data_IF_004313684024
#
_entry.id   IF_004313684024
#
_cell.length_a   1.000
_cell.length_b   1.000
_cell.length_c   1.000
_cell.angle_alpha   90.00
_cell.angle_beta   90.00
_cell.angle_gamma   90.00
#
_symmetry.space_group_name_H-M   'P 1'
#
loop_
_entity.id
_entity.type
_entity.pdbx_description
1 polymer ?
#
# COMPACT_ATOMS: atom_id res chain seq x y z
N UNK A 1 23.80 -56.52 50.72
CA UNK A 1 23.30 -55.44 50.56
C UNK A 1 21.91 -55.33 50.56
N UNK A 2 21.41 -54.42 51.03
CA UNK A 2 19.85 -54.51 51.44
C UNK A 2 19.17 -53.96 50.14
N UNK A 3 18.80 -54.91 49.54
CA UNK A 3 18.04 -54.97 47.97
C UNK A 3 17.39 -53.35 47.67
N UNK A 4 16.87 -52.94 48.25
CA UNK A 4 16.59 -51.42 48.30
C UNK A 4 17.83 -49.79 47.81
N UNK A 5 19.19 -50.36 48.34
CA UNK A 5 20.24 -49.55 47.88
C UNK A 5 20.62 -50.52 46.56
N UNK A 6 20.37 -51.33 45.79
CA UNK A 6 20.39 -52.18 44.63
C UNK A 6 19.60 -51.43 44.04
N UNK A 7 18.15 -51.36 43.99
CA UNK A 7 17.07 -50.35 43.17
C UNK A 7 17.19 -49.10 43.22
N UNK A 8 17.89 -48.28 44.19
CA UNK A 8 18.38 -47.27 43.73
C UNK A 8 19.52 -46.72 43.36
N UNK A 9 20.32 -47.70 43.63
CA UNK A 9 21.89 -47.40 42.31
C UNK A 9 21.38 -47.50 40.52
N UNK A 10 20.46 -48.62 40.91
CA UNK A 10 19.66 -48.91 38.99
C UNK A 10 19.03 -48.02 38.83
N UNK A 11 18.08 -47.02 39.68
CA UNK A 11 17.71 -46.05 39.03
C UNK A 11 18.28 -44.53 38.86
N UNK A 12 19.15 -44.65 39.54
CA UNK A 12 20.53 -43.41 39.32
C UNK A 12 21.05 -43.65 37.84
N UNK A 13 21.35 -45.07 38.08
CA UNK A 13 22.09 -45.31 36.81
C UNK A 13 21.11 -45.01 35.43
N UNK A 14 20.13 -45.29 35.68
CA UNK A 14 18.34 -45.15 34.42
C UNK A 14 18.55 -43.24 34.35
N UNK A 15 18.71 -43.04 35.48
CA UNK A 15 18.33 -41.62 35.05
C UNK A 15 19.73 -40.47 34.50
N UNK A 16 20.63 -41.24 35.22
CA UNK A 16 22.32 -40.81 33.94
C UNK A 16 21.82 -41.31 33.14
N UNK A 17 21.40 -42.04 32.16
CA UNK A 17 21.55 -42.52 31.04
C UNK A 17 20.55 -41.59 30.38
N UNK A 18 19.33 -41.36 31.04
CA UNK A 18 18.42 -39.98 30.38
C UNK A 18 18.62 -39.11 29.96
N UNK A 19 19.55 -38.66 30.90
CA UNK A 19 20.17 -36.83 30.96
C UNK A 19 21.36 -36.80 30.17
N UNK A 20 22.09 -38.43 30.03
CA UNK A 20 23.11 -38.27 29.14
C UNK A 20 22.24 -38.17 27.92
N UNK A 21 21.37 -39.16 27.15
CA UNK A 21 21.12 -39.19 25.81
C UNK A 21 19.72 -38.01 25.72
N UNK A 22 19.51 -37.33 26.51
CA UNK A 22 18.66 -36.42 26.31
C UNK A 22 19.65 -35.17 25.86
N UNK A 23 20.59 -35.04 26.12
CA UNK A 23 21.61 -33.97 25.93
C UNK A 23 22.19 -33.71 24.28
N UNK A 24 21.96 -34.73 23.92
CA UNK A 24 22.39 -35.27 22.46
C UNK A 24 22.14 -34.75 21.55
N UNK A 25 20.57 -35.02 21.79
CA UNK A 25 19.00 -34.99 21.36
C UNK A 25 18.32 -33.27 21.17
N UNK A 26 18.96 -32.96 22.03
CA UNK A 26 18.55 -30.85 21.82
C UNK A 26 19.38 -30.24 20.77
N UNK A 27 18.80 -30.32 19.93
CA UNK A 27 19.27 -29.43 18.76
C UNK A 27 18.56 -27.85 19.11
N UNK A 28 19.82 -27.45 19.21
CA UNK A 28 19.32 -25.81 19.04
C UNK A 28 18.95 -25.05 17.92
N UNK A 29 17.46 -24.84 18.21
CA UNK A 29 16.82 -24.23 16.63
C UNK A 29 17.17 -22.77 16.98
N UNK A 30 18.09 -21.93 15.79
CA UNK A 30 17.07 -20.56 15.57
C UNK A 30 16.24 -20.60 15.37
N UNK A 31 14.92 -19.84 15.99
CA UNK A 31 13.98 -19.27 15.49
C UNK A 31 13.80 -17.62 15.03
N UNK A 32 13.73 -17.27 13.64
CA UNK A 32 13.75 -16.16 13.27
C UNK A 32 12.30 -15.50 14.12
N UNK A 33 12.22 -14.66 14.84
CA UNK A 33 11.17 -13.69 15.50
C UNK A 33 11.01 -12.61 15.24
N UNK A 34 9.44 -12.62 14.29
CA UNK A 34 9.68 -10.77 13.77
C UNK A 34 9.11 -9.92 15.09
N UNK A 35 10.00 -8.86 15.25
CA UNK A 35 9.62 -8.13 16.15
C UNK A 35 8.93 -6.85 15.74
N UNK A 36 8.61 -6.88 14.55
CA UNK A 36 8.28 -5.79 13.87
C UNK A 36 9.48 -4.68 13.77
N UNK A 37 8.78 -3.70 12.94
CA UNK A 37 9.50 -2.40 12.57
C UNK A 37 9.95 -1.50 14.09
N UNK A 38 10.84 -1.00 13.81
CA UNK A 38 12.12 -0.56 15.18
C UNK A 38 12.28 0.76 14.67
N UNK A 39 12.54 2.12 15.18
CA UNK A 39 12.72 3.39 14.97
C UNK A 39 12.01 4.44 14.29
N UNK A 40 12.47 4.86 13.47
CA UNK A 40 11.78 5.63 12.31
C UNK A 40 10.77 5.09 11.81
N UNK A 41 11.14 3.55 11.41
CA UNK A 41 9.91 2.81 10.27
C UNK A 41 8.95 2.57 11.15
N UNK A 42 8.80 2.55 12.22
CA UNK A 42 7.51 2.45 13.08
C UNK A 42 6.73 3.48 12.72
N UNK A 43 7.00 4.62 12.86
CA UNK A 43 5.81 5.85 12.78
C UNK A 43 5.91 6.48 10.60
N UNK A 44 7.16 6.19 10.21
CA UNK A 44 7.24 6.52 8.85
C UNK A 44 6.85 5.65 7.74
N UNK A 45 5.53 5.08 7.03
CA UNK A 45 5.82 4.07 6.45
C UNK A 45 6.48 4.66 5.05
N UNK A 46 6.53 5.44 4.74
CA UNK A 46 7.58 5.60 3.15
C UNK A 46 9.46 5.87 3.69
N UNK A 47 9.86 5.33 5.04
CA UNK A 47 10.76 5.50 5.54
C UNK A 47 11.50 4.15 4.38
N UNK A 48 11.63 3.12 3.81
CA UNK A 48 12.61 2.49 3.04
C UNK A 48 12.32 2.88 1.44
N UNK A 49 11.28 3.75 1.13
CA UNK A 49 11.54 4.95 -0.03
C UNK A 49 12.30 5.63 0.13
N UNK A 50 12.39 6.66 1.40
CA UNK A 50 13.17 7.36 1.85
C UNK A 50 14.68 7.36 1.59
N UNK A 51 14.99 6.14 2.22
CA UNK A 51 16.47 5.32 2.67
C UNK A 51 16.92 5.21 0.63
N UNK A 52 16.02 4.46 -0.10
CA UNK A 52 16.29 3.93 -1.47
C UNK A 52 16.24 5.34 -2.34
N UNK A 53 15.58 6.59 -2.27
CA UNK A 53 15.69 7.75 -2.79
C UNK A 53 17.47 8.46 -2.74
N UNK A 54 17.43 8.21 -1.46
CA UNK A 54 18.60 8.70 -0.67
C UNK A 54 20.17 7.87 -1.31
N UNK A 55 19.77 6.37 -1.70
CA UNK A 55 21.14 5.48 -2.14
C UNK A 55 20.92 5.80 -3.54
N UNK A 56 19.77 6.32 -4.53
CA UNK A 56 19.94 6.61 -5.56
C UNK A 56 20.53 8.37 -5.78
N UNK A 57 20.83 8.90 -4.80
CA UNK A 57 21.74 10.14 -4.78
C UNK A 57 20.14 11.15 -4.71
N UNK A 58 19.22 11.10 -4.92
CA UNK A 58 18.34 12.06 -4.65
C UNK A 58 17.47 12.69 -2.75
N UNK A 59 17.61 13.68 -2.66
CA UNK A 59 17.79 14.19 -1.50
C UNK A 59 16.57 13.95 -1.44
N UNK A 60 15.73 13.10 0.13
CA UNK A 60 14.57 12.73 0.80
C UNK A 60 14.40 13.46 1.64
N UNK A 61 13.23 13.75 2.48
CA UNK A 61 13.19 14.12 3.59
C UNK A 61 11.50 13.84 4.23
N UNK A 62 11.50 13.46 5.22
CA UNK A 62 10.03 13.47 6.13
C UNK A 62 9.61 14.87 6.45
N UNK A 63 8.88 15.49 6.25
CA UNK A 63 8.03 16.32 6.52
C UNK A 63 6.88 16.35 7.43
N UNK A 64 6.51 17.02 7.97
CA UNK A 64 4.69 16.99 9.25
C UNK A 64 4.10 17.93 8.36
N UNK A 65 3.02 17.35 8.21
CA UNK A 65 2.31 18.10 7.04
C UNK A 65 1.45 19.40 7.67
N UNK A 66 1.35 19.21 8.50
CA UNK A 66 0.71 20.65 9.36
C UNK A 66 1.93 21.71 9.75
N UNK A 67 3.37 21.21 9.93
CA UNK A 67 4.28 21.74 10.27
C UNK A 67 4.75 22.86 8.63
N UNK A 68 4.34 22.60 7.62
CA UNK A 68 4.24 22.92 6.07
C UNK A 68 3.65 24.66 6.01
N UNK A 69 4.13 25.38 6.67
CA UNK A 69 3.87 26.18 6.28
C UNK A 69 3.95 27.35 5.54
N UNK A 70 5.69 26.90 5.14
CA UNK A 70 5.82 26.87 3.31
C UNK A 70 6.29 26.09 2.57
N UNK A 71 5.48 25.58 1.88
CA UNK A 71 5.51 24.91 0.60
C UNK A 71 7.16 24.84 -0.09
N UNK A 72 7.46 23.63 0.03
CA UNK A 72 8.85 23.71 -0.29
C UNK A 72 9.32 24.47 -2.37
N UNK A 73 10.70 24.04 -2.65
CA UNK A 73 10.60 24.55 -4.26
C UNK A 73 10.00 24.01 -5.07
N UNK A 74 9.43 24.64 -6.39
CA UNK A 74 8.43 24.04 -7.69
C UNK A 74 9.04 22.99 -7.79
N UNK A 75 10.41 22.60 -7.62
CA UNK A 75 11.52 21.57 -8.50
C UNK A 75 11.16 20.16 -7.87
N UNK A 76 10.71 20.38 -6.76
CA UNK A 76 10.10 19.48 -5.66
C UNK A 76 8.87 18.43 -5.98
N UNK A 77 8.90 16.89 -5.25
CA UNK A 77 7.88 16.10 -5.23
C UNK A 77 7.51 16.24 -3.80
N UNK A 78 6.25 16.39 -3.68
CA UNK A 78 5.68 15.96 -2.27
C UNK A 78 4.86 14.75 -2.33
N UNK A 79 4.96 13.79 -1.59
CA UNK A 79 4.63 12.54 -1.38
C UNK A 79 3.46 12.38 -0.24
N UNK A 80 2.05 12.40 -0.57
CA UNK A 80 0.95 12.09 0.58
C UNK A 80 0.67 10.45 0.56
N UNK A 81 0.97 9.92 1.40
CA UNK A 81 0.57 8.80 1.19
C UNK A 81 -0.64 8.20 2.11
N UNK A 82 -0.71 9.36 3.02
CA UNK A 82 -2.15 9.15 4.25
C UNK A 82 -3.38 9.86 3.60
N UNK A 83 -4.85 9.49 4.28
CA UNK A 83 -5.33 10.10 3.98
C UNK A 83 -5.33 11.50 4.56
N UNK A 84 -6.24 12.27 3.88
CA UNK A 84 -6.20 13.78 4.30
C UNK A 84 -6.90 14.34 4.52
N UNK A 85 -7.79 13.21 5.75
CA UNK A 85 -8.63 14.05 6.24
C UNK A 85 -9.17 15.41 7.33
N UNK A 86 -7.53 15.34 7.75
CA UNK A 86 -6.96 16.46 8.87
C UNK A 86 -6.37 17.35 8.06
N UNK A 87 -6.51 17.88 6.39
CA UNK A 87 -6.44 18.93 6.03
C UNK A 87 -6.94 20.13 5.87
N UNK A 88 -6.93 21.42 6.09
CA UNK A 88 -7.93 22.47 5.84
C UNK A 88 -7.99 22.35 4.42
N UNK A 89 -9.14 23.01 4.15
CA UNK A 89 -9.29 23.25 2.76
C UNK A 89 -8.45 24.64 1.98
N UNK A 90 -7.86 25.85 3.26
CA UNK A 90 -7.29 26.40 2.57
C UNK A 90 -5.27 26.13 2.26
N UNK A 91 -5.16 24.87 2.92
CA UNK A 91 -3.99 24.34 2.89
C UNK A 91 -4.17 22.94 1.68
N UNK A 92 -5.15 22.69 1.41
CA UNK A 92 -5.39 22.27 -0.28
C UNK A 92 -4.93 23.23 -1.56
N UNK A 93 -5.85 24.01 -0.98
CA UNK A 93 -5.89 25.33 -1.99
C UNK A 93 -4.00 25.85 -2.47
N UNK A 94 -3.35 26.08 -1.36
CA UNK A 94 -1.43 26.10 -1.04
C UNK A 94 -1.07 25.40 -2.31
N UNK A 95 -1.56 23.81 -1.84
CA UNK A 95 -0.50 22.99 -2.16
C UNK A 95 -1.12 22.83 -3.88
N UNK A 96 -2.31 23.11 -4.06
CA UNK A 96 -2.72 23.26 -5.77
C UNK A 96 -2.04 24.15 -6.48
N UNK A 97 -2.36 25.51 -5.83
CA UNK A 97 -1.17 26.56 -6.20
C UNK A 97 0.14 26.29 -6.63
N UNK A 98 0.70 25.44 -5.52
CA UNK A 98 2.66 24.93 -6.36
C UNK A 98 2.19 24.17 -7.12
N UNK A 99 1.66 23.44 -6.92
CA UNK A 99 1.43 22.04 -8.36
C UNK A 99 1.01 23.24 -9.58
N UNK A 100 0.16 24.40 -9.97
CA UNK A 100 -0.24 25.05 -10.83
C UNK A 100 1.31 25.78 -11.08
N UNK A 101 1.77 26.07 -10.44
CA UNK A 101 3.12 26.80 -10.34
C UNK A 101 4.71 26.03 -10.68
N UNK A 102 4.33 24.43 -10.95
CA UNK A 102 5.17 23.64 -11.49
C UNK A 102 5.57 22.15 -10.35
N UNK A 103 5.09 22.35 -8.96
CA UNK A 103 4.91 21.57 -8.10
C UNK A 103 5.14 20.22 -8.61
N UNK A 104 4.96 19.06 -8.03
CA UNK A 104 4.91 17.56 -7.90
C UNK A 104 3.95 16.75 -6.67
N UNK A 105 3.01 16.43 -6.92
CA UNK A 105 2.57 16.18 -6.20
C UNK A 105 1.98 14.59 -6.37
N UNK A 106 2.35 13.68 -5.64
CA UNK A 106 1.89 12.43 -5.56
C UNK A 106 0.80 12.00 -4.06
N UNK A 107 0.11 11.62 -4.60
CA UNK A 107 -0.82 10.88 -3.60
C UNK A 107 -1.86 9.84 -3.73
N UNK A 108 -2.34 9.31 -2.55
CA UNK A 108 -3.03 8.42 -2.85
C UNK A 108 -4.45 8.58 -3.42
N UNK A 109 -5.59 8.04 -3.58
CA UNK A 109 -7.26 8.49 -4.08
C UNK A 109 -7.53 7.95 -2.89
N UNK A 110 -8.56 8.27 -2.12
CA UNK A 110 -9.72 8.03 -0.64
C UNK A 110 -10.79 7.33 -2.00
N UNK A 111 -11.20 6.50 -1.29
CA UNK A 111 -12.25 5.65 -1.88
C UNK A 111 -13.41 6.30 -0.90
N UNK A 112 -14.30 6.09 -2.16
CA UNK A 112 -15.83 6.52 -1.66
C UNK A 112 -16.65 5.60 -0.99
N UNK A 113 -15.86 4.29 -0.34
CA UNK A 113 -17.01 4.07 0.74
C UNK A 113 -16.18 4.56 2.42
N UNK A 114 -15.03 4.82 2.25
CA UNK A 114 -15.13 6.04 3.55
C UNK A 114 -15.37 7.31 3.84
N UNK A 115 -16.90 7.80 2.73
CA UNK A 115 -17.57 8.52 2.99
C UNK A 115 -18.93 8.69 3.75
N UNK A 116 -18.74 7.87 4.81
CA UNK A 116 -19.71 7.10 5.16
C UNK A 116 -20.77 8.56 6.01
N UNK A 117 -20.26 9.45 6.42
CA UNK A 117 -20.28 10.74 7.20
C UNK A 117 -20.73 11.90 5.85
N UNK A 118 -20.67 11.52 4.89
CA UNK A 118 -20.69 12.82 3.76
C UNK A 118 -19.09 13.49 3.24
N UNK A 119 -18.43 13.26 4.15
CA UNK A 119 -16.84 13.93 3.96
C UNK A 119 -16.22 13.61 2.55
N UNK A 120 -16.85 14.66 2.02
CA UNK A 120 -15.42 13.88 0.28
C UNK A 120 -13.95 15.18 0.96
N UNK A 121 -13.20 14.09 -0.02
CA UNK A 121 -11.89 14.34 -0.06
C UNK A 121 -11.42 15.54 -0.57
N UNK A 122 -11.49 17.05 -0.12
CA UNK A 122 -11.34 18.43 -0.54
C UNK A 122 -10.36 18.28 -1.73
N UNK A 123 -9.04 17.70 -1.34
CA UNK A 123 -8.61 17.58 -2.69
C UNK A 123 -8.87 17.20 -4.04
N UNK A 124 -9.23 15.92 -3.53
CA UNK A 124 -10.10 14.98 -4.87
C UNK A 124 -11.27 15.81 -6.02
N UNK A 125 -12.15 16.54 -4.68
CA UNK A 125 -14.04 17.58 -4.89
C UNK A 125 -13.19 18.44 -6.10
N UNK A 126 -12.31 19.34 -5.48
CA UNK A 126 -10.79 20.54 -6.46
C UNK A 126 -10.91 20.07 -7.93
N UNK A 127 -10.00 18.78 -7.47
CA UNK A 127 -9.57 18.55 -8.73
C UNK A 127 -10.92 17.71 -9.85
N UNK A 128 -11.93 17.41 -8.93
CA UNK A 128 -13.06 16.70 -10.13
C UNK A 128 -13.07 15.67 -10.26
N UNK A 129 -12.23 15.05 -9.57
CA UNK A 129 -11.78 13.36 -9.62
C UNK A 129 -12.90 12.58 -8.56
N UNK A 130 -12.83 11.09 -8.60
CA UNK A 130 -13.26 10.47 -7.62
C UNK A 130 -13.20 9.02 -8.05
N UNK A 131 -12.99 7.82 -7.12
CA UNK A 131 -12.85 6.87 -7.50
C UNK A 131 -14.59 6.43 -7.46
N UNK A 132 -14.56 5.25 -8.58
CA UNK A 132 -16.06 4.79 -8.19
C UNK A 132 -15.55 3.30 -7.40
N UNK A 133 -16.75 3.30 -6.15
CA UNK A 133 -16.76 1.97 -5.88
C UNK A 133 -16.62 0.64 -6.40
N UNK A 134 -16.11 -0.13 -6.48
CA UNK A 134 -15.75 -1.59 -6.81
C UNK A 134 -17.20 -2.02 -7.15
N UNK A 135 -18.36 -2.36 -7.86
CA UNK A 135 -18.73 -3.29 -7.79
C UNK A 135 -18.97 -4.34 -7.30
N UNK A 136 -17.70 -5.04 -6.70
CA UNK A 136 -18.11 -6.33 -6.02
C UNK A 136 -19.04 -6.72 -5.12
N UNK A 137 -20.18 -5.68 -4.85
CA UNK A 137 -21.67 -6.20 -4.16
C UNK A 137 -22.54 -5.84 -4.49
N UNK A 138 -22.88 -5.79 -6.09
CA UNK A 138 -24.41 -5.74 -6.46
C UNK A 138 -24.79 -6.77 -7.03
N UNK A 139 -25.74 -8.10 -5.33
CA UNK A 139 -26.45 -8.59 -5.38
C UNK A 139 -28.06 -8.75 -6.05
N UNK A 140 -27.54 -8.13 -7.79
CA UNK A 140 -28.72 -8.70 -8.52
C UNK A 140 -28.77 -10.48 -8.65
N UNK A 141 -27.86 -11.03 -8.51
CA UNK A 141 -27.82 -12.69 -8.60
C UNK A 141 -27.28 -13.25 -7.02
N UNK A 142 -27.78 -12.31 -6.03
CA UNK A 142 -27.97 -13.25 -4.62
C UNK A 142 -29.50 -14.16 -4.35
N UNK A 143 -29.71 -14.59 -5.26
CA UNK A 143 -30.59 -16.25 -5.44
C UNK A 143 -29.99 -17.21 -5.87
N UNK A 144 -28.74 -17.63 -5.16
CA UNK A 144 -28.61 -19.16 -4.90
C UNK A 144 -26.89 -18.96 -3.62
N UNK A 145 -26.90 -18.59 -3.11
CA UNK A 145 -26.03 -19.02 -1.71
C UNK A 145 -26.13 -20.19 -1.29
N UNK A 146 -26.07 -21.26 -2.26
CA UNK A 146 -25.58 -22.71 -1.43
C UNK A 146 -24.81 -22.81 -2.79
N UNK A 147 -24.00 -23.01 -2.92
CA UNK A 147 -22.54 -24.07 -3.31
C UNK A 147 -21.42 -24.00 -3.78
N UNK A 148 -20.09 -24.66 -3.27
CA UNK A 148 -19.32 -24.77 -3.76
C UNK A 148 -17.93 -23.65 -3.42
N UNK A 149 -17.37 -23.40 -2.12
CA UNK A 149 -16.04 -23.59 -2.11
C UNK A 149 -15.51 -24.46 -3.50
N UNK A 150 -15.44 -24.47 -4.85
CA UNK A 150 -14.56 -24.51 -5.69
C UNK A 150 -13.18 -24.15 -6.11
N UNK A 151 -12.04 -24.68 -5.93
CA UNK A 151 -10.92 -24.29 -6.45
C UNK A 151 -10.77 -23.54 -7.98
N UNK A 152 -11.25 -21.96 -7.79
CA UNK A 152 -11.00 -21.05 -9.01
C UNK A 152 -9.61 -21.14 -9.20
N UNK A 153 -8.88 -21.79 -9.88
CA UNK A 153 -7.78 -21.72 -10.67
C UNK A 153 -8.19 -21.17 -11.84
N UNK A 154 -9.06 -20.45 -11.92
CA UNK A 154 -9.52 -19.86 -13.28
C UNK A 154 -8.30 -19.18 -13.68
N UNK A 155 -7.55 -19.01 -14.17
CA UNK A 155 -6.42 -18.41 -14.70
C UNK A 155 -6.85 -16.65 -14.06
N UNK A 156 -5.93 -16.69 -13.49
CA UNK A 156 -5.67 -15.32 -12.68
C UNK A 156 -4.63 -14.50 -13.34
N UNK A 157 -4.73 -14.22 -14.92
CA UNK A 157 -3.84 -13.32 -15.30
C UNK A 157 -4.29 -11.72 -15.38
N UNK A 158 -3.79 -10.78 -14.89
CA UNK A 158 -4.34 -9.83 -14.34
C UNK A 158 -5.04 -9.13 -15.64
N UNK A 159 -6.04 -8.53 -15.91
CA UNK A 159 -6.20 -7.94 -17.14
C UNK A 159 -5.05 -6.96 -17.55
N UNK A 160 -4.50 -7.08 -19.07
CA UNK A 160 -3.48 -6.02 -19.47
C UNK A 160 -3.86 -4.95 -20.46
N UNK A 161 -3.28 -4.06 -20.49
CA UNK A 161 -4.10 -2.89 -21.39
C UNK A 161 -2.58 -2.16 -21.86
N UNK A 162 -2.56 -2.33 -22.96
CA UNK A 162 -1.46 -1.33 -24.14
C UNK A 162 -1.64 0.44 -23.68
N UNK A 163 -0.61 1.14 -22.91
CA UNK A 163 -0.63 2.09 -22.32
C UNK A 163 0.19 2.88 -22.80
N UNK A 164 -0.12 4.20 -23.71
CA UNK A 164 0.96 5.32 -24.29
C UNK A 164 0.63 6.79 -23.06
N UNK A 165 2.02 6.88 -22.28
CA UNK A 165 1.87 8.19 -21.52
C UNK A 165 2.39 8.77 -22.26
N UNK A 166 1.82 10.43 -22.02
CA UNK A 166 2.45 11.35 -22.17
C UNK A 166 4.14 11.24 -21.42
N UNK A 167 4.79 12.03 -22.86
CA UNK A 167 6.08 12.33 -22.71
C UNK A 167 7.32 10.70 -22.94
N UNK A 168 6.20 9.42 -23.18
CA UNK A 168 7.35 8.25 -23.35
C UNK A 168 7.37 8.30 -24.91
N UNK A 169 8.74 7.56 -25.32
CA UNK A 169 8.35 6.72 -27.08
C UNK A 169 8.04 5.63 -27.55
N UNK A 170 7.29 5.04 -25.94
CA UNK A 170 7.12 3.27 -26.41
C UNK A 170 5.77 3.45 -25.02
N UNK A 171 5.22 2.43 -25.91
CA UNK A 171 3.68 1.56 -25.20
C UNK A 171 4.26 0.76 -24.25
N UNK A 172 3.48 0.73 -23.50
CA UNK A 172 4.03 -0.06 -22.03
C UNK A 172 2.30 -1.17 -21.53
N UNK A 173 2.48 -2.66 -21.30
CA UNK A 173 1.78 -3.13 -21.02
C UNK A 173 1.54 -3.19 -19.41
N UNK A 174 0.14 -2.32 -19.00
CA UNK A 174 -0.53 -2.16 -17.62
C UNK A 174 -1.06 -3.26 -17.26
N UNK A 175 -0.70 -4.11 -16.21
CA UNK A 175 -1.68 -5.31 -15.48
C UNK A 175 -2.36 -4.03 -14.90
N UNK A 176 -3.68 -3.98 -14.85
CA UNK A 176 -4.90 -3.85 -14.10
C UNK A 176 -5.21 -4.97 -13.00
N UNK A 177 -4.60 -5.22 -11.57
CA UNK A 177 -5.13 -5.97 -11.09
C UNK A 177 -6.38 -5.36 -10.13
N UNK A 178 -7.16 -5.40 -10.26
CA UNK A 178 -8.59 -5.06 -9.08
C UNK A 178 -8.22 -3.72 -8.81
N UNK A 179 -7.84 -2.76 -9.88
CA UNK A 179 -7.97 -1.34 -9.28
C UNK A 179 -8.97 -0.51 -9.51
N UNK A 180 -9.36 0.60 -8.46
CA UNK A 180 -10.50 1.15 -8.74
C UNK A 180 -10.52 2.17 -10.08
N UNK A 181 -11.40 2.62 -10.50
CA UNK A 181 -10.97 3.15 -11.88
C UNK A 181 -11.27 5.03 -11.05
N UNK A 182 -10.31 5.57 -11.20
CA UNK A 182 -10.68 7.21 -11.08
C UNK A 182 -11.30 7.87 -12.64
N UNK A 183 -12.40 8.42 -11.88
CA UNK A 183 -13.48 8.64 -13.17
C UNK A 183 -13.28 10.32 -12.86
N UNK A 184 -13.99 11.26 -13.51
CA UNK A 184 -13.78 12.39 -13.56
C UNK A 184 -14.76 13.09 -14.34
N UNK A 185 -15.39 14.08 -14.20
CA UNK A 185 -16.69 15.02 -14.91
C UNK A 185 -15.80 16.09 -16.21
N UNK A 186 -14.84 16.21 -16.52
CA UNK A 186 -14.12 16.65 -17.26
C UNK A 186 -13.62 15.88 -18.56
N UNK A 187 -14.04 17.08 -19.69
CA UNK A 187 -13.82 16.38 -21.02
C UNK A 187 -12.75 16.55 -21.67
N UNK A 188 -11.74 16.74 -21.47
CA UNK A 188 -9.70 17.33 -21.87
C UNK A 188 -9.17 16.31 -20.74
N UNK A 189 -9.80 14.85 -21.18
CA UNK A 189 -8.77 13.54 -20.03
C UNK A 189 -8.30 12.74 -21.02
N UNK A 190 -7.02 12.59 -20.95
CA UNK A 190 -6.90 10.83 -21.55
C UNK A 190 -7.53 9.54 -20.84
N UNK A 191 -8.32 8.66 -21.08
CA UNK A 191 -8.59 7.76 -20.72
C UNK A 191 -8.47 6.46 -21.37
N UNK A 192 -8.66 5.59 -20.78
CA UNK A 192 -8.38 3.78 -20.98
C UNK A 192 -9.76 3.25 -20.75
N UNK A 193 -10.40 2.39 -21.48
CA UNK A 193 -11.00 1.13 -21.67
C UNK A 193 -10.59 0.20 -21.20
N UNK A 194 -10.88 -0.62 -20.22
CA UNK A 194 -10.56 -2.26 -20.05
C UNK A 194 -11.40 -3.43 -19.20
N UNK A 195 -11.73 -3.79 -20.35
CA UNK A 195 -13.15 -4.75 -19.71
C UNK A 195 -14.14 -3.74 -19.78
N UNK A 196 -14.89 -3.54 -19.10
CA UNK A 196 -16.55 -2.60 -18.96
C UNK A 196 -16.14 -1.73 -17.80
N UNK A 197 -14.85 -1.06 -17.84
CA UNK A 197 -14.29 0.22 -16.96
C UNK A 197 -13.35 0.99 -17.56
N UNK A 198 -13.86 2.19 -17.24
CA UNK A 198 -12.94 3.14 -17.95
C UNK A 198 -12.11 4.07 -16.80
N UNK A 199 -10.64 3.87 -17.36
CA UNK A 199 -9.54 4.63 -16.05
C UNK A 199 -9.00 5.69 -16.86
N UNK A 200 -8.95 7.30 -16.17
CA UNK A 200 -9.11 8.32 -15.91
C UNK A 200 -6.65 7.97 -16.22
N UNK A 201 -6.40 8.06 -17.31
CA UNK A 201 -4.77 7.96 -17.57
C UNK A 201 -4.11 9.31 -17.40
N UNK A 202 -4.83 10.28 -17.87
CA UNK A 202 -3.79 11.68 -17.65
C UNK A 202 -5.16 12.67 -17.48
N UNK A 203 -5.05 14.24 -16.49
CA UNK A 203 -5.37 14.83 -17.06
C UNK A 203 -4.66 16.15 -16.88
N UNK A 204 -4.36 17.29 -17.68
CA UNK A 204 -3.47 18.35 -17.18
C UNK A 204 -4.28 19.47 -16.16
N UNK A 205 -3.26 19.59 -15.42
CA UNK A 205 -3.71 20.53 -13.94
C UNK A 205 -2.36 21.70 -13.88
N UNK A 206 -2.48 22.89 -14.39
CA UNK A 206 -1.56 23.99 -14.18
C UNK A 206 -0.69 23.77 -15.28
N UNK A 207 0.77 24.35 -15.50
CA UNK A 207 1.26 24.10 -16.16
C UNK A 207 2.16 22.48 -17.09
N UNK A 208 1.73 21.93 -15.65
CA UNK A 208 2.76 20.97 -15.32
C UNK A 208 4.21 20.65 -15.50
N UNK A 209 4.84 19.24 -15.99
CA UNK A 209 6.27 19.09 -15.84
C UNK A 209 6.18 19.95 -17.97
N UNK A 210 7.52 20.47 -17.63
CA UNK A 210 7.44 21.14 -19.11
C UNK A 210 8.53 20.20 -19.29
#
# INVERSE_FOLDING_TARGET
MSMKKIIMGVLLLAMLGIVYMARDRFEHVTEEIDIGFKGEARSNSLYASRLFLKAMGIPAEKVELYALDNLPAVDTVLVINTHRTTLSTTRIDKILKWVEQGGHLLTIAAPRYLEEDGYKDALQHKLGVSIARAYYLTNADKQNEQEQEQDEEEDNQPSTVKVSLAGLDRTYTVAMNSFYPIQSKIKQEQRVQVLDRTFLLNRPYGDGLV
#
